data_IF_995227274667
#
_entry.id   IF_995227274667
#
_cell.length_a   1.000
_cell.length_b   1.000
_cell.length_c   1.000
_cell.angle_alpha   90.00
_cell.angle_beta   90.00
_cell.angle_gamma   90.00
#
_symmetry.space_group_name_H-M   'P 1'
#
loop_
_entity.id
_entity.type
_entity.pdbx_description
1 polymer ?
#
# COMPACT_ATOMS: atom_id res chain seq x y z
N UNK A 1 -13.54 64.11 -13.97
CA UNK A 1 -12.42 63.04 -13.14
C UNK A 1 -12.23 61.65 -13.34
N UNK A 2 -11.73 61.37 -14.49
CA UNK A 2 -11.65 60.32 -15.08
C UNK A 2 -10.61 59.02 -13.42
N UNK A 3 -11.08 58.41 -12.72
CA UNK A 3 -10.69 57.81 -12.09
C UNK A 3 -9.42 56.89 -13.04
N UNK A 4 -7.92 57.04 -12.87
CA UNK A 4 -6.57 56.46 -12.89
C UNK A 4 -6.69 55.27 -12.31
N UNK A 5 -7.24 53.76 -13.23
CA UNK A 5 -6.99 52.38 -12.18
C UNK A 5 -5.62 52.46 -12.02
N UNK A 6 -4.62 52.71 -11.52
CA UNK A 6 -3.32 51.98 -11.54
C UNK A 6 -3.34 50.29 -11.50
N UNK A 7 -3.22 49.35 -12.73
CA UNK A 7 -2.87 48.26 -12.69
C UNK A 7 -1.29 48.54 -12.11
N UNK A 8 -0.96 47.54 -10.88
CA UNK A 8 0.10 47.29 -10.80
C UNK A 8 0.73 46.60 -11.49
N UNK A 9 2.16 46.94 -12.19
CA UNK A 9 3.28 46.06 -13.44
C UNK A 9 2.96 44.74 -12.64
N UNK A 10 3.19 43.66 -13.47
CA UNK A 10 4.38 42.56 -13.67
C UNK A 10 5.53 42.72 -13.45
N UNK A 11 6.21 42.36 -12.54
CA UNK A 11 7.50 42.15 -12.90
C UNK A 11 8.01 40.84 -13.24
N UNK A 12 7.93 40.79 -14.33
CA UNK A 12 8.77 39.40 -14.36
C UNK A 12 10.92 39.87 -15.08
N UNK A 13 11.48 38.99 -13.59
CA UNK A 13 12.99 39.07 -13.52
C UNK A 13 13.05 37.57 -14.27
N UNK A 14 13.78 37.84 -15.24
CA UNK A 14 14.75 36.70 -15.78
C UNK A 14 15.77 36.96 -15.81
N UNK A 15 16.89 36.59 -14.99
CA UNK A 15 17.96 36.90 -15.11
C UNK A 15 18.90 35.91 -15.70
N UNK A 16 18.94 36.07 -16.80
CA UNK A 16 20.20 35.79 -17.24
C UNK A 16 21.41 36.10 -17.27
N UNK A 17 22.36 35.59 -16.44
CA UNK A 17 23.86 35.65 -16.18
C UNK A 17 24.44 35.55 -17.69
N UNK A 18 24.33 36.04 -18.09
CA UNK A 18 25.67 36.01 -19.19
C UNK A 18 27.10 35.43 -19.29
N UNK A 19 26.41 33.88 -19.60
CA UNK A 19 27.80 32.93 -19.70
C UNK A 19 27.59 31.58 -20.92
N UNK A 20 27.38 31.92 -22.04
CA UNK A 20 26.79 30.23 -22.62
C UNK A 20 25.87 30.18 -23.68
N UNK A 21 26.33 28.94 -24.47
CA UNK A 21 24.92 29.46 -25.50
C UNK A 21 23.54 28.51 -25.68
N UNK A 22 22.50 29.33 -26.07
CA UNK A 22 21.42 28.82 -26.52
C UNK A 22 20.25 28.56 -25.73
N UNK A 23 20.61 28.32 -24.50
CA UNK A 23 19.38 28.93 -23.44
C UNK A 23 17.77 30.07 -23.82
N UNK A 24 16.67 29.32 -23.53
CA UNK A 24 15.83 29.91 -24.43
C UNK A 24 14.41 30.52 -22.62
N UNK A 25 13.77 31.16 -22.26
CA UNK A 25 13.42 31.59 -21.52
C UNK A 25 11.95 31.78 -21.93
N UNK A 26 10.82 32.03 -21.89
CA UNK A 26 9.40 32.85 -22.23
C UNK A 26 8.86 32.51 -21.11
N UNK A 27 8.40 33.41 -20.77
CA UNK A 27 7.36 34.36 -20.19
C UNK A 27 6.26 34.84 -20.61
N UNK A 28 5.08 34.60 -20.47
CA UNK A 28 3.56 34.95 -20.87
C UNK A 28 2.41 35.27 -19.67
N UNK A 29 2.35 36.48 -18.90
CA UNK A 29 1.33 36.69 -17.54
C UNK A 29 0.79 37.41 -18.28
N UNK A 30 -0.57 36.96 -18.18
CA UNK A 30 -1.96 37.86 -17.73
C UNK A 30 -2.83 38.24 -16.93
N UNK A 31 -2.86 39.31 -16.23
CA UNK A 31 -3.35 39.24 -14.55
C UNK A 31 -2.70 40.43 -14.11
N UNK A 32 -2.90 40.79 -12.40
CA UNK A 32 -2.72 42.01 -11.90
C UNK A 32 -1.41 41.38 -10.96
N UNK A 33 -0.47 41.54 -10.59
CA UNK A 33 0.39 40.89 -9.23
C UNK A 33 1.03 39.97 -9.80
N UNK A 34 1.26 39.01 -10.97
CA UNK A 34 1.91 38.05 -10.94
C UNK A 34 3.62 38.10 -11.00
N UNK A 35 4.19 37.44 -10.44
CA UNK A 35 5.62 37.59 -10.23
C UNK A 35 6.18 35.86 -10.68
N UNK A 36 7.14 35.94 -11.87
CA UNK A 36 8.01 35.07 -11.98
C UNK A 36 9.24 35.15 -12.62
N UNK A 37 9.84 34.46 -11.59
CA UNK A 37 11.42 34.41 -11.48
C UNK A 37 11.77 33.59 -12.33
N UNK A 38 13.33 33.48 -13.18
CA UNK A 38 13.67 31.79 -14.03
C UNK A 38 15.07 32.24 -13.61
N UNK A 39 15.81 31.55 -13.85
CA UNK A 39 17.40 31.20 -13.17
C UNK A 39 18.09 30.22 -13.90
N UNK A 40 18.33 30.44 -15.67
CA UNK A 40 19.28 29.41 -16.01
C UNK A 40 20.76 29.48 -16.27
N UNK A 41 21.52 28.77 -15.84
CA UNK A 41 22.96 28.62 -15.52
C UNK A 41 23.42 27.35 -16.52
N UNK A 42 23.90 27.04 -18.17
CA UNK A 42 24.33 26.12 -18.64
C UNK A 42 24.04 26.21 -20.08
N UNK A 43 24.24 25.32 -21.07
CA UNK A 43 23.93 25.31 -22.11
C UNK A 43 22.56 24.80 -22.48
N UNK A 44 21.60 25.32 -23.59
CA UNK A 44 20.60 25.08 -24.11
C UNK A 44 19.48 24.46 -23.10
N UNK A 45 19.37 25.34 -22.12
CA UNK A 45 18.08 25.31 -21.18
C UNK A 45 16.92 25.81 -21.73
N UNK A 46 15.34 25.44 -21.36
CA UNK A 46 14.32 25.69 -21.96
C UNK A 46 13.67 25.76 -21.11
N UNK A 47 12.94 26.74 -20.63
CA UNK A 47 11.79 27.44 -19.70
C UNK A 47 11.07 28.05 -20.23
N UNK A 48 9.47 27.24 -20.32
CA UNK A 48 8.38 28.47 -20.48
C UNK A 48 7.34 28.74 -19.75
N UNK A 49 6.50 29.30 -19.16
CA UNK A 49 5.95 29.80 -18.03
C UNK A 49 4.53 30.58 -18.12
N UNK A 50 3.63 30.03 -18.23
CA UNK A 50 2.46 30.67 -18.78
C UNK A 50 1.46 30.94 -17.13
N UNK A 51 1.15 32.23 -16.86
CA UNK A 51 0.20 32.67 -15.66
C UNK A 51 -1.14 33.08 -16.27
N UNK A 52 -1.90 33.09 -15.66
CA UNK A 52 -3.09 34.08 -16.44
C UNK A 52 -4.20 34.07 -14.84
N UNK A 53 -4.93 34.85 -14.81
CA UNK A 53 -5.14 35.82 -13.50
C UNK A 53 -4.46 36.06 -12.48
N UNK A 54 -5.06 36.52 -11.35
CA UNK A 54 -4.10 37.46 -10.63
C UNK A 54 -3.18 36.83 -9.35
N UNK A 55 -2.22 37.71 -9.07
CA UNK A 55 -1.13 36.91 -7.73
C UNK A 55 -0.53 35.83 -7.76
N UNK A 56 -0.30 34.97 -9.24
CA UNK A 56 0.21 33.70 -9.34
C UNK A 56 1.83 33.80 -8.87
N UNK A 57 2.59 33.13 -8.54
CA UNK A 57 4.41 33.08 -8.34
C UNK A 57 4.64 31.99 -8.65
N UNK A 58 5.66 32.02 -9.81
CA UNK A 58 6.86 30.89 -10.18
C UNK A 58 8.09 31.47 -10.04
N UNK A 59 9.06 29.94 -9.68
CA UNK A 59 10.34 30.13 -9.67
C UNK A 59 10.75 29.45 -10.12
N UNK A 60 11.74 29.43 -10.92
CA UNK A 60 12.64 28.61 -11.78
C UNK A 60 13.87 28.73 -11.75
N UNK A 61 14.70 27.33 -11.34
CA UNK A 61 16.33 27.17 -11.28
C UNK A 61 16.59 26.69 -11.93
N UNK A 62 17.07 26.26 -13.46
CA UNK A 62 17.96 25.64 -14.19
C UNK A 62 19.46 25.35 -13.78
N UNK A 63 20.01 24.90 -13.42
CA UNK A 63 21.54 23.97 -13.36
C UNK A 63 21.77 22.89 -13.93
N UNK A 64 22.45 22.70 -15.17
CA UNK A 64 23.26 22.23 -16.18
C UNK A 64 22.89 22.20 -17.35
N UNK A 65 22.90 21.64 -18.10
CA UNK A 65 22.60 21.51 -20.04
C UNK A 65 21.45 20.67 -20.19
N UNK A 66 20.63 21.34 -21.42
CA UNK A 66 19.36 20.56 -22.35
C UNK A 66 18.18 20.22 -21.34
N UNK A 67 18.43 21.15 -19.96
CA UNK A 67 16.94 20.90 -18.66
C UNK A 67 15.74 21.78 -19.46
N UNK A 68 14.79 21.35 -19.38
CA UNK A 68 13.30 21.78 -20.02
C UNK A 68 12.26 21.56 -18.38
N UNK A 69 11.85 22.99 -18.12
CA UNK A 69 11.21 23.65 -17.29
C UNK A 69 9.63 24.28 -18.18
N UNK A 70 8.83 23.65 -18.12
CA UNK A 70 7.41 24.10 -18.02
C UNK A 70 6.57 24.32 -17.25
N UNK A 71 5.41 25.57 -17.16
CA UNK A 71 4.97 25.69 -16.16
C UNK A 71 3.84 26.51 -16.60
N UNK A 72 2.51 26.05 -16.58
CA UNK A 72 0.90 26.81 -17.04
C UNK A 72 0.16 26.58 -15.50
N UNK A 73 -0.30 28.14 -15.12
CA UNK A 73 -1.05 28.15 -13.92
C UNK A 73 -1.87 29.16 -14.17
N UNK A 74 -3.36 28.84 -14.23
CA UNK A 74 -4.74 29.31 -14.45
C UNK A 74 -5.22 29.59 -13.24
N UNK A 75 -5.48 30.30 -12.49
CA UNK A 75 -6.49 30.94 -11.13
C UNK A 75 -5.71 31.90 -10.81
N UNK A 76 -6.27 32.28 -9.47
CA UNK A 76 -5.39 33.32 -8.17
C UNK A 76 -5.11 32.49 -7.53
N UNK A 77 -3.63 33.53 -7.32
CA UNK A 77 -2.54 33.09 -5.79
C UNK A 77 -1.72 31.74 -5.96
N UNK A 78 -1.74 30.91 -7.08
CA UNK A 78 -0.80 29.68 -7.20
C UNK A 78 0.68 30.00 -7.26
N UNK A 79 1.24 28.89 -6.85
CA UNK A 79 2.76 28.70 -6.72
C UNK A 79 3.36 27.92 -7.19
N UNK A 80 4.97 27.78 -8.11
CA UNK A 80 5.57 27.14 -8.36
C UNK A 80 6.81 27.43 -7.65
N UNK A 81 7.63 26.38 -7.08
CA UNK A 81 9.02 26.26 -7.15
C UNK A 81 9.66 25.19 -7.75
N UNK A 82 10.13 25.20 -8.90
CA UNK A 82 11.26 24.24 -9.54
C UNK A 82 12.81 24.27 -9.31
N UNK A 83 13.14 23.33 -8.88
CA UNK A 83 14.63 23.51 -8.99
C UNK A 83 15.18 22.22 -9.48
N UNK A 84 16.15 22.66 -10.63
CA UNK A 84 16.59 21.74 -11.70
C UNK A 84 17.90 21.60 -11.94
N UNK A 85 18.76 20.17 -11.32
CA UNK A 85 19.94 20.27 -11.25
C UNK A 85 20.90 18.96 -12.41
N UNK A 86 21.81 19.07 -12.93
CA UNK A 86 22.13 18.12 -13.80
C UNK A 86 21.88 18.56 -15.39
N UNK A 87 21.48 17.44 -15.64
CA UNK A 87 21.89 17.40 -17.59
C UNK A 87 20.41 16.75 -17.92
N UNK A 88 19.77 17.19 -19.02
CA UNK A 88 18.49 16.72 -19.85
C UNK A 88 17.46 16.22 -18.65
N UNK A 89 16.89 17.29 -17.60
CA UNK A 89 15.89 16.99 -16.42
C UNK A 89 15.05 17.46 -17.40
N UNK A 90 13.34 16.89 -17.41
CA UNK A 90 12.29 17.90 -17.60
C UNK A 90 11.29 17.99 -17.03
N UNK A 91 11.12 19.02 -16.32
CA UNK A 91 9.00 19.15 -15.41
C UNK A 91 8.50 19.86 -15.98
N UNK A 92 7.18 19.36 -16.03
CA UNK A 92 6.07 20.17 -16.28
C UNK A 92 5.28 20.30 -15.23
N UNK A 93 4.35 21.17 -14.70
CA UNK A 93 3.50 21.44 -13.84
C UNK A 93 3.03 22.21 -14.58
N UNK A 94 1.15 21.75 -14.15
CA UNK A 94 0.16 22.51 -14.61
C UNK A 94 -0.79 22.79 -13.31
N UNK A 95 -1.64 23.92 -13.02
CA UNK A 95 -1.90 24.31 -12.35
C UNK A 95 -3.85 24.67 -12.30
N UNK A 96 -4.58 24.33 -12.42
CA UNK A 96 -6.06 25.08 -12.35
C UNK A 96 -6.82 25.02 -11.42
N UNK A 97 -7.02 26.17 -10.88
CA UNK A 97 -7.75 26.67 -9.76
C UNK A 97 -7.13 27.91 -8.79
N UNK A 98 -7.79 28.01 -7.71
CA UNK A 98 -7.08 28.63 -6.68
C UNK A 98 -5.88 28.71 -5.42
N UNK A 99 -4.91 29.27 -5.18
CA UNK A 99 -4.06 28.74 -4.13
C UNK A 99 -3.40 27.44 -3.74
N UNK A 100 -3.27 26.92 -5.12
CA UNK A 100 -2.38 25.70 -5.45
C UNK A 100 -0.72 25.92 -5.30
N UNK A 101 -0.09 25.33 -4.57
CA UNK A 101 1.46 25.10 -4.40
C UNK A 101 1.72 23.73 -5.01
N UNK A 102 2.83 23.96 -6.58
CA UNK A 102 3.98 22.40 -6.20
C UNK A 102 5.01 23.30 -6.39
N UNK A 103 5.84 22.18 -5.70
CA UNK A 103 7.52 22.29 -5.62
C UNK A 103 8.24 21.12 -6.22
N UNK A 104 8.99 21.37 -7.09
CA UNK A 104 9.70 19.95 -7.77
C UNK A 104 11.02 20.31 -7.55
N UNK A 105 11.92 19.72 -6.87
CA UNK A 105 13.35 19.81 -7.05
C UNK A 105 13.98 17.81 -7.67
N UNK A 106 14.79 18.57 -8.37
CA UNK A 106 15.32 17.75 -9.60
C UNK A 106 16.83 17.86 -9.37
N UNK A 107 17.33 16.09 -9.23
CA UNK A 107 18.67 16.29 -9.26
C UNK A 107 19.57 15.42 -9.78
N UNK A 108 20.22 15.57 -10.90
CA UNK A 108 20.98 14.09 -11.67
C UNK A 108 20.26 14.36 -12.82
N UNK A 109 20.50 13.28 -14.09
CA UNK A 109 20.45 13.78 -15.43
C UNK A 109 19.13 12.40 -16.26
N UNK A 110 18.18 13.08 -16.46
CA UNK A 110 17.28 12.27 -17.73
C UNK A 110 16.42 12.22 -16.67
N UNK A 111 15.89 12.85 -15.63
CA UNK A 111 14.80 12.69 -15.11
C UNK A 111 13.56 13.00 -15.77
N UNK A 112 12.20 13.10 -15.43
CA UNK A 112 11.14 13.62 -15.97
C UNK A 112 10.33 14.09 -14.09
N UNK A 113 9.66 15.03 -14.15
CA UNK A 113 9.13 15.05 -12.90
C UNK A 113 7.50 15.88 -13.71
N UNK A 114 6.46 15.54 -13.54
CA UNK A 114 5.00 15.95 -13.82
C UNK A 114 4.34 16.28 -12.60
N UNK A 115 3.76 17.26 -12.59
CA UNK A 115 2.46 17.83 -11.61
C UNK A 115 1.43 18.37 -12.19
N UNK A 116 0.09 17.92 -12.09
CA UNK A 116 -0.83 18.41 -12.41
C UNK A 116 -2.02 18.70 -11.22
N UNK A 117 -2.33 20.02 -10.74
CA UNK A 117 -3.28 20.00 -9.97
C UNK A 117 -4.58 20.39 -10.44
N UNK A 118 -5.68 20.29 -10.21
CA UNK A 118 -7.12 20.89 -10.46
C UNK A 118 -7.98 21.15 -9.40
N UNK A 119 -8.23 22.31 -8.94
CA UNK A 119 -8.93 22.54 -8.03
C UNK A 119 -8.97 23.66 -7.02
N UNK A 120 -8.96 23.77 -5.62
CA UNK A 120 -8.74 24.71 -4.89
C UNK A 120 -7.28 24.08 -4.16
N UNK A 121 -5.89 24.99 -3.46
CA UNK A 121 -4.83 24.63 -2.34
C UNK A 121 -4.93 23.40 -2.17
N UNK A 122 -4.78 22.73 -3.33
CA UNK A 122 -4.03 21.52 -3.54
C UNK A 122 -2.50 21.84 -3.38
N UNK A 123 -1.40 20.66 -2.88
CA UNK A 123 -0.21 20.87 -2.58
C UNK A 123 0.69 19.31 -3.04
N UNK A 124 1.57 19.39 -4.14
CA UNK A 124 1.98 18.92 -5.01
C UNK A 124 3.38 19.12 -4.37
N UNK A 125 4.27 18.00 -3.98
CA UNK A 125 5.94 17.77 -3.73
C UNK A 125 6.33 17.06 -4.47
N UNK A 126 7.68 17.10 -5.38
CA UNK A 126 8.42 16.07 -5.98
C UNK A 126 9.92 15.97 -5.76
N UNK A 127 10.43 15.49 -4.98
CA UNK A 127 11.72 15.34 -5.42
C UNK A 127 12.68 14.03 -5.88
N UNK A 128 13.37 14.23 -7.02
CA UNK A 128 14.09 13.17 -7.56
C UNK A 128 15.14 13.15 -7.41
N UNK A 129 16.31 12.50 -7.17
CA UNK A 129 17.80 12.44 -7.34
C UNK A 129 17.44 11.12 -7.58
N UNK A 130 19.14 11.26 -9.06
CA UNK A 130 19.75 10.20 -9.39
C UNK A 130 19.72 10.30 -11.01
N UNK A 131 19.50 9.27 -11.82
CA UNK A 131 19.09 9.20 -13.21
C UNK A 131 17.93 8.54 -13.88
N UNK A 132 17.39 9.13 -14.62
CA UNK A 132 16.35 8.59 -15.77
C UNK A 132 15.16 7.99 -14.61
N UNK A 133 14.78 8.96 -13.38
CA UNK A 133 13.57 8.93 -12.93
C UNK A 133 12.28 9.48 -13.57
N UNK A 134 11.16 8.59 -13.56
CA UNK A 134 10.44 9.64 -13.56
C UNK A 134 9.10 9.66 -12.25
N UNK A 135 8.50 10.94 -11.91
CA UNK A 135 7.51 10.73 -11.12
C UNK A 135 6.51 11.60 -11.77
N UNK A 136 5.22 11.35 -11.15
CA UNK A 136 4.17 12.04 -11.78
C UNK A 136 3.05 12.37 -10.11
N UNK A 137 2.52 13.52 -10.37
CA UNK A 137 1.72 13.96 -9.27
C UNK A 137 0.66 14.42 -9.86
N UNK A 138 -0.72 13.94 -9.97
CA UNK A 138 -2.19 14.74 -10.05
C UNK A 138 -2.94 14.45 -9.26
N UNK A 139 -3.63 15.73 -9.22
CA UNK A 139 -4.53 15.87 -7.57
C UNK A 139 -5.70 16.83 -8.19
N UNK A 140 -6.70 16.09 -7.79
CA UNK A 140 -8.22 16.78 -8.16
C UNK A 140 -8.79 16.97 -7.04
N UNK A 141 -9.63 18.31 -6.70
CA UNK A 141 -10.32 18.96 -5.39
C UNK A 141 -9.98 20.13 -4.82
N UNK A 142 -9.95 19.86 -3.76
CA UNK A 142 -9.43 20.94 -2.70
C UNK A 142 -8.71 19.87 -1.82
N UNK A 143 -7.64 20.78 -0.93
CA UNK A 143 -7.01 20.65 0.17
C UNK A 143 -5.84 19.46 0.02
N UNK A 144 -5.64 18.68 -1.52
CA UNK A 144 -5.11 17.39 -1.31
C UNK A 144 -3.23 17.65 -1.22
N UNK A 145 -2.62 16.74 -0.21
CA UNK A 145 -1.44 16.89 -0.43
C UNK A 145 -0.64 15.85 -0.85
N UNK A 146 0.23 15.46 -1.80
CA UNK A 146 1.35 14.60 -2.35
C UNK A 146 2.47 14.86 -2.76
N UNK A 147 3.32 13.73 -1.74
CA UNK A 147 4.78 14.25 -1.60
C UNK A 147 5.12 12.89 -2.59
N UNK A 148 5.92 12.96 -3.28
CA UNK A 148 7.02 11.77 -3.97
C UNK A 148 8.50 12.17 -3.64
N UNK A 149 9.01 11.21 -3.42
CA UNK A 149 10.25 11.08 -3.47
C UNK A 149 11.15 9.89 -3.91
N UNK A 150 12.13 10.55 -4.91
CA UNK A 150 12.90 9.40 -5.45
C UNK A 150 13.66 9.61 -5.54
N UNK A 151 14.81 8.43 -4.80
CA UNK A 151 16.30 8.67 -4.71
C UNK A 151 17.41 6.98 -5.56
N UNK A 152 17.77 7.07 -6.75
CA UNK A 152 18.79 6.41 -7.13
C UNK A 152 17.93 6.29 -8.93
N UNK A 153 18.09 4.82 -9.25
CA UNK A 153 18.07 4.99 -10.98
C UNK A 153 16.52 4.42 -11.51
N UNK A 154 15.95 4.81 -12.83
CA UNK A 154 15.10 4.07 -13.19
C UNK A 154 13.99 4.09 -12.36
N UNK A 155 13.71 4.86 -11.20
CA UNK A 155 12.64 4.25 -10.24
C UNK A 155 11.05 5.00 -10.87
N UNK A 156 10.08 4.19 -10.85
CA UNK A 156 8.94 5.31 -11.44
C UNK A 156 7.49 5.35 -10.57
N UNK A 157 7.19 6.51 -10.34
CA UNK A 157 6.27 6.91 -9.01
C UNK A 157 5.51 7.87 -9.25
N UNK A 158 4.23 7.46 -9.19
CA UNK A 158 2.93 7.63 -9.64
C UNK A 158 2.33 7.82 -8.52
N UNK A 159 1.34 9.45 -8.31
CA UNK A 159 0.25 9.59 -7.27
C UNK A 159 -0.81 10.07 -7.89
N UNK A 160 -1.68 9.66 -7.73
CA UNK A 160 -3.23 9.99 -8.03
C UNK A 160 -4.04 10.53 -7.02
N UNK A 161 -4.66 11.60 -7.06
CA UNK A 161 -5.58 11.93 -6.10
C UNK A 161 -7.16 12.50 -6.23
N UNK A 162 -8.10 12.06 -6.01
CA UNK A 162 -9.34 12.39 -6.57
C UNK A 162 -10.53 12.70 -5.22
N UNK A 163 -10.88 14.08 -4.99
CA UNK A 163 -11.42 14.29 -3.33
C UNK A 163 -10.98 15.31 -2.61
N UNK A 164 -11.40 15.63 -1.58
CA UNK A 164 -11.22 16.46 -1.12
C UNK A 164 -10.06 16.22 0.84
N UNK A 165 -8.94 17.44 0.67
CA UNK A 165 -8.18 16.62 2.18
C UNK A 165 -7.22 15.37 1.96
N UNK A 166 -7.21 14.60 0.73
CA UNK A 166 -6.42 13.15 0.81
C UNK A 166 -5.04 13.92 1.03
N UNK A 167 -3.67 12.99 1.39
CA UNK A 167 -2.85 13.05 1.88
C UNK A 167 -1.71 11.57 1.57
N UNK A 168 -0.86 11.51 1.03
CA UNK A 168 0.04 10.58 0.01
C UNK A 168 1.32 11.09 -0.03
N UNK A 169 1.84 10.42 0.60
CA UNK A 169 3.41 10.12 0.17
C UNK A 169 4.11 8.55 -0.40
N UNK A 170 4.90 9.10 -1.34
CA UNK A 170 5.60 7.52 -1.89
C UNK A 170 7.39 7.88 -1.63
N UNK A 171 7.52 7.39 -1.64
CA UNK A 171 8.96 7.17 -1.33
C UNK A 171 9.87 6.06 -2.11
N UNK A 172 10.93 6.17 -2.81
CA UNK A 172 12.04 5.08 -3.30
C UNK A 172 13.14 5.38 -3.22
N UNK A 173 13.77 3.86 -2.65
CA UNK A 173 15.71 4.26 -3.12
C UNK A 173 15.94 3.01 -3.84
N UNK A 174 16.46 2.81 -4.47
CA UNK A 174 17.17 2.34 -5.39
C UNK A 174 16.80 2.42 -6.96
N UNK A 175 17.14 0.95 -7.75
CA UNK A 175 16.90 1.16 -9.13
C UNK A 175 15.59 0.50 -9.75
N UNK A 176 14.67 1.18 -10.57
CA UNK A 176 13.57 0.08 -11.44
C UNK A 176 12.32 -0.13 -10.36
N UNK A 177 12.62 0.84 -9.57
CA UNK A 177 10.88 0.48 -8.04
C UNK A 177 10.10 1.13 -9.21
N UNK A 178 8.91 0.37 -8.74
CA UNK A 178 7.89 0.94 -9.52
C UNK A 178 6.44 1.42 -8.09
N UNK A 179 6.05 2.70 -8.12
CA UNK A 179 4.62 3.04 -7.01
C UNK A 179 4.07 3.77 -7.83
N UNK A 180 3.12 3.29 -7.18
CA UNK A 180 1.52 3.59 -8.35
C UNK A 180 0.52 3.77 -6.79
N UNK A 181 0.03 4.90 -6.72
CA UNK A 181 -0.94 4.72 -5.63
C UNK A 181 -2.15 5.65 -6.30
N UNK A 182 -3.12 5.59 -6.22
CA UNK A 182 -4.56 6.26 -6.69
C UNK A 182 -5.60 6.13 -5.04
N UNK A 183 -6.13 7.34 -4.88
CA UNK A 183 -6.99 7.74 -3.90
C UNK A 183 -8.36 8.54 -4.42
N UNK A 184 -9.50 7.97 -3.86
CA UNK A 184 -10.59 8.65 -4.56
C UNK A 184 -11.36 8.26 -3.03
N UNK A 185 -12.13 9.94 -3.33
CA UNK A 185 -12.77 10.03 -1.68
C UNK A 185 -12.48 11.27 -1.04
N UNK A 186 -12.72 11.67 0.53
CA UNK A 186 -12.24 12.11 1.34
C UNK A 186 -11.68 12.05 2.33
N UNK A 187 -10.07 12.57 2.75
CA UNK A 187 -9.63 12.65 3.96
C UNK A 187 -8.80 11.23 3.92
N UNK A 188 -8.39 10.98 2.87
CA UNK A 188 -7.78 9.12 3.16
C UNK A 188 -6.17 9.41 2.45
N UNK A 189 -5.04 8.71 3.35
CA UNK A 189 -4.11 8.98 3.86
C UNK A 189 -3.20 7.63 3.58
N UNK A 190 -2.18 7.61 2.60
CA UNK A 190 -1.09 6.55 2.30
C UNK A 190 0.41 6.73 2.37
N UNK A 191 1.46 5.98 2.65
CA UNK A 191 2.44 5.97 2.42
C UNK A 191 3.28 4.66 1.78
N UNK A 192 3.66 4.78 0.77
CA UNK A 192 3.69 3.88 0.02
C UNK A 192 5.22 3.82 -0.18
N UNK A 193 6.08 2.92 0.26
CA UNK A 193 7.49 3.28 0.39
C UNK A 193 8.23 1.89 0.03
N UNK A 194 9.71 2.18 -0.72
CA UNK A 194 10.23 1.13 -1.17
C UNK A 194 11.77 0.75 -1.50
N UNK A 195 12.80 0.11 -0.74
CA UNK A 195 13.74 -0.10 -1.00
C UNK A 195 14.54 -0.78 -1.41
N UNK A 196 15.39 -0.91 -2.97
CA UNK A 196 15.76 -1.62 -3.19
C UNK A 196 16.18 -2.19 -4.60
N UNK A 197 15.72 -3.07 -5.40
CA UNK A 197 15.61 -3.10 -7.29
C UNK A 197 14.66 -3.87 -7.13
N UNK A 198 13.84 -3.52 -8.69
CA UNK A 198 12.91 -3.95 -9.23
C UNK A 198 11.67 -4.05 -8.02
N UNK A 199 10.94 -3.19 -7.42
CA UNK A 199 10.19 -3.75 -6.67
C UNK A 199 9.06 -2.92 -6.89
N UNK A 200 7.20 -3.51 -6.55
CA UNK A 200 6.24 -3.05 -7.50
C UNK A 200 5.50 -3.03 -6.06
N UNK A 201 4.97 -1.55 -5.89
CA UNK A 201 3.70 -1.07 -5.03
C UNK A 201 2.48 -0.18 -5.89
N UNK A 202 1.70 -1.06 -5.66
CA UNK A 202 0.35 -0.36 -6.49
C UNK A 202 -0.71 -0.40 -5.21
N UNK A 203 -1.24 0.63 -4.37
CA UNK A 203 -2.10 0.74 -3.64
C UNK A 203 -3.56 1.61 -4.64
N UNK A 204 -4.69 1.23 -4.22
CA UNK A 204 -6.15 2.02 -4.87
C UNK A 204 -6.60 2.11 -3.02
N UNK A 205 -7.20 3.26 -2.86
CA UNK A 205 -8.32 3.64 -1.91
C UNK A 205 -9.56 4.06 -2.37
N UNK A 206 -10.80 3.79 -2.32
CA UNK A 206 -11.31 4.32 -2.51
C UNK A 206 -12.58 4.28 -1.11
N UNK A 207 -12.98 5.74 -0.78
CA UNK A 207 -13.58 6.08 -0.49
C UNK A 207 -13.38 6.74 0.90
N UNK A 208 -13.86 7.23 1.98
CA UNK A 208 -13.21 8.33 3.26
C UNK A 208 -12.40 7.84 4.31
N UNK A 209 -11.53 8.92 5.00
CA UNK A 209 -11.13 8.52 5.86
C UNK A 209 -10.45 6.67 5.84
N UNK A 210 -10.21 6.09 4.53
CA UNK A 210 -9.04 5.08 4.80
C UNK A 210 -7.46 5.27 5.10
N UNK A 211 -6.86 4.43 5.26
CA UNK A 211 -5.30 4.48 5.78
C UNK A 211 -4.43 3.25 5.34
N UNK A 212 -3.60 3.46 4.71
CA UNK A 212 -2.72 2.46 4.04
C UNK A 212 -1.21 2.63 4.29
N UNK A 213 -0.69 1.93 4.80
CA UNK A 213 1.20 1.79 5.22
C UNK A 213 1.26 0.78 4.05
N UNK A 214 2.37 1.11 2.77
CA UNK A 214 3.32 0.08 2.26
C UNK A 214 4.14 0.13 2.05
N UNK A 215 5.27 -0.91 2.96
CA UNK A 215 6.20 -0.56 2.64
C UNK A 215 7.23 -1.94 2.23
N UNK A 216 8.19 -1.83 1.15
CA UNK A 216 9.04 -3.51 0.45
C UNK A 216 10.25 -3.05 0.29
N UNK A 217 11.09 -3.87 1.19
CA UNK A 217 12.54 -4.15 0.78
C UNK A 217 13.44 -4.95 -0.02
N UNK A 218 14.16 -4.99 -0.60
CA UNK A 218 14.92 -6.13 -1.30
C UNK A 218 14.52 -6.59 -2.78
N UNK A 219 14.31 -7.50 -3.41
CA UNK A 219 14.24 -7.34 -4.85
C UNK A 219 13.13 -8.61 -5.53
N UNK A 220 12.86 -7.84 -6.20
CA UNK A 220 11.33 -8.32 -7.39
C UNK A 220 9.88 -8.95 -6.32
N UNK A 221 9.76 -7.88 -5.06
CA UNK A 221 8.51 -7.91 -4.63
C UNK A 221 7.62 -7.45 -4.93
N UNK A 222 6.41 -7.76 -4.34
CA UNK A 222 4.83 -6.81 -4.86
C UNK A 222 4.13 -6.89 -3.82
N UNK A 223 4.01 -5.37 -3.61
CA UNK A 223 2.59 -5.19 -2.52
C UNK A 223 0.84 -5.00 -3.56
N UNK A 224 0.08 -5.41 -3.60
CA UNK A 224 -1.38 -4.26 -3.83
C UNK A 224 -1.92 -4.39 -2.84
N UNK A 225 -2.59 -3.53 -2.59
CA UNK A 225 -3.22 -3.01 -1.59
C UNK A 225 -4.74 -2.23 -2.46
N UNK A 226 -5.81 -2.98 -1.84
CA UNK A 226 -7.00 -2.07 -2.55
C UNK A 226 -7.74 -2.26 -1.43
N UNK A 227 -8.76 -0.91 -0.95
CA UNK A 227 -9.32 -0.33 0.08
C UNK A 227 -10.67 0.44 -0.58
N UNK A 228 -11.77 -0.01 -0.01
CA UNK A 228 -13.06 0.54 -0.58
C UNK A 228 -13.87 0.80 0.94
N UNK A 229 -14.57 1.53 0.79
CA UNK A 229 -15.46 2.33 1.91
C UNK A 229 -14.59 3.15 3.07
N UNK A 230 -15.08 3.10 4.35
CA UNK A 230 -15.11 3.86 5.32
C UNK A 230 -13.64 3.21 6.29
N UNK A 231 -13.14 4.27 6.69
CA UNK A 231 -12.37 4.23 8.33
C UNK A 231 -11.31 2.75 8.28
N UNK A 232 -10.69 2.17 6.95
CA UNK A 232 -10.13 1.05 6.22
C UNK A 232 -8.81 1.30 7.04
N UNK A 233 -8.08 0.55 7.74
CA UNK A 233 -6.69 0.38 7.97
C UNK A 233 -5.73 -0.87 7.44
N UNK A 234 -4.66 -0.20 6.84
CA UNK A 234 -4.18 -1.49 5.74
C UNK A 234 -2.41 -1.09 6.51
N UNK A 235 -1.61 -2.05 6.83
CA UNK A 235 -0.33 -2.12 7.03
C UNK A 235 0.35 -3.65 6.31
N UNK A 236 1.32 -3.31 5.58
CA UNK A 236 1.83 -4.13 4.61
C UNK A 236 3.59 -4.10 4.25
N UNK A 237 4.05 -4.94 5.12
CA UNK A 237 5.85 -4.63 5.56
C UNK A 237 6.16 -6.41 4.77
N UNK A 238 6.89 -6.05 3.31
CA UNK A 238 8.02 -7.04 2.87
C UNK A 238 9.24 -6.62 3.03
N UNK A 239 9.99 -7.70 4.00
CA UNK A 239 11.69 -7.85 3.08
C UNK A 239 11.72 -9.04 2.60
N UNK A 240 12.38 -8.94 1.39
CA UNK A 240 13.42 -10.25 1.16
C UNK A 240 13.22 -10.25 -0.50
N UNK A 241 13.13 -11.56 -0.88
CA UNK A 241 13.19 -11.46 -2.50
C UNK A 241 11.86 -12.22 -3.32
N UNK A 242 11.18 -11.78 -4.07
CA UNK A 242 10.35 -11.72 -4.87
C UNK A 242 9.07 -12.57 -4.29
N UNK A 243 8.41 -11.92 -2.83
CA UNK A 243 7.25 -11.89 -2.08
C UNK A 243 6.47 -10.54 -2.81
N UNK A 244 4.63 -11.82 -2.86
CA UNK A 244 3.89 -11.52 -2.81
C UNK A 244 2.71 -11.14 -1.91
N UNK A 245 2.15 -9.81 -1.83
CA UNK A 245 0.91 -9.82 -0.77
C UNK A 245 0.00 -9.24 -1.26
N UNK A 246 -1.16 -9.51 -1.55
CA UNK A 246 -2.43 -8.90 -1.94
C UNK A 246 -3.24 -8.91 -0.69
N UNK A 247 -3.70 -7.26 -0.98
CA UNK A 247 -4.85 -7.17 0.47
C UNK A 247 -5.97 -6.44 0.21
N UNK A 248 -7.34 -6.97 -0.27
CA UNK A 248 -8.91 -6.54 -0.69
C UNK A 248 -9.57 -6.04 0.89
N UNK A 249 -9.62 -4.65 1.13
CA UNK A 249 -10.40 -4.76 2.24
C UNK A 249 -12.04 -3.71 2.13
N UNK A 250 -13.04 -4.40 2.40
CA UNK A 250 -14.27 -3.71 1.45
C UNK A 250 -14.89 -3.84 2.48
N UNK A 251 -15.38 -2.31 3.40
CA UNK A 251 -16.46 -1.91 4.15
C UNK A 251 -16.00 -1.06 5.58
N UNK A 252 -16.36 -0.99 7.10
CA UNK A 252 -16.12 0.22 7.26
C UNK A 252 -15.23 -0.44 8.35
N UNK A 253 -13.68 0.67 9.18
CA UNK A 253 -13.14 0.27 9.74
C UNK A 253 -12.53 -1.80 9.82
N UNK A 254 -12.07 -1.89 9.06
CA UNK A 254 -11.32 -3.36 8.46
C UNK A 254 -9.97 -2.90 8.93
N UNK A 255 -9.30 -4.13 9.52
CA UNK A 255 -7.80 -3.80 9.59
C UNK A 255 -7.34 -4.88 9.43
N UNK A 256 -5.93 -4.91 8.59
CA UNK A 256 -5.31 -5.95 8.14
C UNK A 256 -3.80 -5.28 8.35
N UNK A 257 -3.08 -6.42 8.70
CA UNK A 257 -1.81 -5.85 9.03
C UNK A 257 -0.49 -7.45 8.40
N UNK A 258 -0.10 -7.13 7.30
CA UNK A 258 0.84 -8.29 6.99
C UNK A 258 2.17 -7.99 7.07
N UNK A 259 3.13 -8.53 7.75
CA UNK A 259 4.39 -8.97 7.73
C UNK A 259 5.03 -9.92 7.23
N UNK A 260 5.85 -9.82 5.75
CA UNK A 260 6.72 -10.94 5.11
C UNK A 260 7.82 -10.45 4.95
N UNK A 261 9.10 -11.56 5.89
CA UNK A 261 10.12 -11.36 5.97
C UNK A 261 10.92 -12.81 5.22
N UNK A 262 11.41 -12.87 3.97
CA UNK A 262 12.13 -13.87 3.69
C UNK A 262 12.00 -13.39 1.29
N UNK A 263 11.96 -15.20 1.17
CA UNK A 263 11.62 -15.34 -0.71
C UNK A 263 10.87 -16.00 -0.99
N UNK A 264 10.57 -15.72 -1.61
CA UNK A 264 8.95 -16.10 -2.34
C UNK A 264 7.74 -16.57 -1.21
N UNK A 265 7.48 -15.52 -0.57
CA UNK A 265 6.26 -15.51 0.11
C UNK A 265 4.90 -15.36 -0.37
N UNK A 266 3.92 -15.63 0.03
CA UNK A 266 2.46 -15.27 -0.62
C UNK A 266 1.59 -14.83 0.38
N UNK A 267 0.99 -14.03 0.51
CA UNK A 267 -0.22 -13.64 1.70
C UNK A 267 -1.13 -12.83 0.69
N UNK A 268 -2.40 -13.76 0.85
CA UNK A 268 -3.64 -12.64 0.91
C UNK A 268 -4.66 -12.49 1.47
N UNK A 269 -5.43 -11.55 1.75
CA UNK A 269 -5.80 -10.93 3.19
C UNK A 269 -7.28 -10.32 1.94
N UNK A 270 -8.17 -11.01 2.33
CA UNK A 270 -9.87 -10.50 1.38
C UNK A 270 -10.41 -10.39 3.12
N UNK A 271 -11.24 -9.09 3.24
CA UNK A 271 -11.95 -8.69 4.32
C UNK A 271 -13.34 -8.24 3.60
N UNK A 272 -14.42 -8.40 3.76
CA UNK A 272 -15.55 -7.53 3.59
C UNK A 272 -16.26 -8.33 4.57
N UNK A 273 -16.99 -6.36 5.05
CA UNK A 273 -17.52 -6.31 5.84
C UNK A 273 -17.47 -5.29 6.98
N UNK A 274 -17.71 -5.13 8.41
CA UNK A 274 -17.43 -4.23 9.66
C UNK A 274 -16.59 -5.01 10.76
N UNK A 275 -15.71 -4.01 10.92
CA UNK A 275 -14.04 -4.33 11.87
C UNK A 275 -13.92 -5.77 11.85
N UNK A 276 -13.35 -6.39 10.36
CA UNK A 276 -12.54 -7.51 10.53
C UNK A 276 -11.31 -6.89 10.70
N UNK A 277 -10.29 -7.67 11.51
CA UNK A 277 -8.99 -8.02 11.97
C UNK A 277 -8.29 -9.28 11.54
N UNK A 278 -7.35 -9.14 10.45
CA UNK A 278 -6.53 -9.73 9.56
C UNK A 278 -5.29 -9.58 10.10
N UNK A 279 -4.40 -10.67 10.88
CA UNK A 279 -2.60 -10.68 11.23
C UNK A 279 -2.50 -11.83 10.57
N UNK A 280 -0.80 -11.32 9.61
CA UNK A 280 0.27 -12.48 8.53
C UNK A 280 1.17 -11.95 9.31
N UNK A 281 2.12 -12.68 10.16
CA UNK A 281 3.19 -12.96 10.13
C UNK A 281 4.01 -14.62 9.24
N UNK A 282 4.84 -14.27 8.36
CA UNK A 282 5.16 -14.95 7.17
C UNK A 282 6.69 -14.96 7.72
N UNK A 283 7.72 -15.58 8.04
CA UNK A 283 9.12 -15.88 7.97
C UNK A 283 9.43 -17.07 7.06
N UNK A 284 10.66 -16.60 6.35
CA UNK A 284 11.01 -18.07 5.80
C UNK A 284 10.84 -18.13 4.26
N UNK A 285 10.95 -19.26 3.35
CA UNK A 285 10.94 -19.40 2.20
C UNK A 285 9.55 -19.84 1.81
N UNK A 286 8.55 -19.76 0.55
CA UNK A 286 7.48 -20.49 0.33
C UNK A 286 6.08 -20.26 1.05
N UNK A 287 5.96 -19.72 2.06
CA UNK A 287 4.70 -19.37 2.45
C UNK A 287 3.62 -19.25 1.99
N UNK A 288 2.59 -19.33 2.05
CA UNK A 288 1.53 -19.29 1.55
C UNK A 288 0.14 -18.87 3.11
N UNK A 289 -0.43 -17.67 2.98
CA UNK A 289 -1.52 -17.71 3.86
C UNK A 289 -2.43 -16.76 2.68
N UNK A 290 -3.78 -17.66 3.27
CA UNK A 290 -4.98 -17.07 2.95
C UNK A 290 -5.62 -16.22 3.59
N UNK A 291 -6.48 -15.46 3.85
CA UNK A 291 -7.07 -15.14 4.58
C UNK A 291 -8.24 -14.58 4.20
N UNK A 292 -9.74 -15.30 3.94
CA UNK A 292 -10.80 -14.64 3.84
C UNK A 292 -12.11 -14.17 4.58
N UNK A 293 -12.45 -12.89 5.06
CA UNK A 293 -13.07 -12.62 6.29
C UNK A 293 -14.63 -12.55 5.78
N UNK A 294 -15.74 -12.61 5.44
CA UNK A 294 -17.00 -11.97 5.07
C UNK A 294 -17.89 -12.36 6.36
N UNK A 295 -17.85 -10.68 6.76
CA UNK A 295 -19.17 -10.76 7.56
C UNK A 295 -18.53 -9.72 8.64
N UNK A 296 -18.78 -9.33 9.96
CA UNK A 296 -18.90 -8.14 10.73
C UNK A 296 -17.71 -9.07 12.00
N UNK A 297 -16.96 -8.55 12.44
CA UNK A 297 -16.35 -8.54 14.05
C UNK A 297 -15.15 -9.87 13.97
N UNK A 298 -14.63 -10.38 12.65
CA UNK A 298 -14.29 -11.55 12.51
C UNK A 298 -12.70 -11.22 12.73
N UNK A 299 -11.59 -12.38 13.69
CA UNK A 299 -10.57 -11.84 13.77
C UNK A 299 -9.82 -13.20 12.99
N UNK A 300 -8.75 -12.95 12.35
CA UNK A 300 -7.86 -14.21 11.82
C UNK A 300 -6.10 -13.80 12.38
N UNK A 301 -5.74 -15.04 12.65
CA UNK A 301 -4.25 -14.45 12.95
C UNK A 301 -3.10 -15.61 11.75
N UNK A 302 -2.39 -15.44 11.77
CA UNK A 302 -1.80 -16.43 10.56
C UNK A 302 -0.22 -15.98 11.02
N UNK A 303 0.46 -16.93 12.06
CA UNK A 303 1.93 -17.06 12.00
C UNK A 303 2.64 -18.50 11.66
N UNK A 304 3.51 -18.60 10.36
CA UNK A 304 3.82 -19.18 10.31
C UNK A 304 5.10 -19.13 9.03
N UNK A 305 6.26 -20.17 9.04
CA UNK A 305 7.53 -20.27 9.00
C UNK A 305 8.06 -21.30 8.23
N UNK A 306 9.25 -20.98 7.31
CA UNK A 306 9.34 -22.57 6.35
C UNK A 306 8.55 -23.27 5.18
N UNK A 307 7.69 -22.44 4.52
CA UNK A 307 7.29 -22.74 3.37
C UNK A 307 5.55 -24.19 3.96
N UNK A 308 5.54 -23.27 4.76
CA UNK A 308 3.79 -23.54 5.34
C UNK A 308 2.60 -22.92 4.21
N UNK A 309 1.64 -24.04 4.69
CA UNK A 309 0.48 -23.15 3.80
C UNK A 309 -0.73 -23.00 5.12
N UNK A 310 -1.18 -21.30 5.28
CA UNK A 310 -2.68 -21.98 5.96
C UNK A 310 -3.69 -20.95 5.19
N UNK A 311 -4.63 -21.33 5.29
CA UNK A 311 -6.14 -21.06 4.39
C UNK A 311 -7.09 -20.77 5.83
N UNK A 312 -7.44 -19.69 5.89
CA UNK A 312 -8.45 -19.27 7.16
C UNK A 312 -9.57 -18.77 6.04
N UNK A 313 -10.74 -19.42 6.48
CA UNK A 313 -12.39 -18.53 5.65
C UNK A 313 -13.28 -18.91 6.86
N UNK A 314 -13.67 -17.11 7.13
CA UNK A 314 -14.59 -17.26 8.41
C UNK A 314 -15.90 -16.12 7.21
N UNK A 315 -16.99 -16.60 7.55
CA UNK A 315 -17.89 -16.11 7.54
C UNK A 315 -18.93 -16.02 7.80
N UNK A 316 -19.70 -14.96 8.45
CA UNK A 316 -20.61 -14.27 9.30
C UNK A 316 -20.03 -13.61 10.21
N UNK A 317 -20.54 -13.48 11.54
CA UNK A 317 -19.54 -12.60 12.16
C UNK A 317 -19.76 -13.39 13.76
N UNK A 318 -18.21 -12.72 14.32
CA UNK A 318 -17.83 -13.09 15.31
C UNK A 318 -16.77 -14.07 15.83
N UNK A 319 -16.14 -14.50 14.24
CA UNK A 319 -15.56 -16.08 14.09
C UNK A 319 -13.99 -15.42 14.31
N UNK A 320 -13.50 -16.70 15.27
CA UNK A 320 -11.82 -16.39 15.66
C UNK A 320 -11.32 -17.33 15.24
N UNK A 321 -10.24 -17.36 14.63
CA UNK A 321 -9.26 -18.09 14.18
C UNK A 321 -8.00 -17.76 14.48
N UNK A 322 -6.60 -18.21 14.83
CA UNK A 322 -5.70 -18.50 15.14
C UNK A 322 -4.67 -19.64 14.49
N UNK A 323 -3.57 -19.88 13.29
CA UNK A 323 -2.53 -20.75 13.13
C UNK A 323 -1.56 -20.72 13.24
N UNK A 324 -0.79 -21.35 14.12
CA UNK A 324 0.71 -21.11 14.05
C UNK A 324 1.32 -22.49 13.70
N UNK A 325 2.05 -21.86 12.97
CA UNK A 325 2.60 -23.41 12.02
C UNK A 325 4.36 -23.03 11.69
N UNK A 326 5.14 -24.06 12.56
CA UNK A 326 6.25 -24.09 13.00
C UNK A 326 6.91 -25.18 12.07
N UNK A 327 7.62 -25.41 11.24
CA UNK A 327 8.67 -25.94 10.58
C UNK A 327 8.40 -26.24 8.90
N UNK A 328 8.45 -27.19 8.27
CA UNK A 328 9.01 -27.47 6.84
C UNK A 328 7.79 -27.73 6.17
N UNK A 329 6.69 -27.23 5.60
CA UNK A 329 5.62 -28.00 4.40
C UNK A 329 3.94 -28.35 5.75
N UNK A 330 3.89 -27.30 6.46
CA UNK A 330 2.94 -27.81 7.33
C UNK A 330 1.48 -27.47 6.34
N UNK A 331 0.08 -27.90 6.48
CA UNK A 331 -0.67 -27.52 5.79
C UNK A 331 -1.84 -27.11 7.09
N UNK A 332 -3.13 -26.14 6.84
CA UNK A 332 -3.91 -25.52 7.79
C UNK A 332 -4.84 -25.21 7.42
N UNK A 333 -6.34 -25.76 7.23
CA UNK A 333 -7.50 -25.18 6.73
C UNK A 333 -8.34 -24.55 7.98
N UNK A 334 -8.87 -23.87 8.13
CA UNK A 334 -9.79 -23.44 9.18
C UNK A 334 -11.26 -22.70 8.35
N UNK A 335 -12.21 -23.27 8.49
CA UNK A 335 -13.56 -22.78 8.10
C UNK A 335 -14.69 -22.91 9.16
N UNK A 336 -14.88 -21.14 9.37
CA UNK A 336 -16.17 -21.23 10.73
C UNK A 336 -17.02 -20.24 10.42
N UNK A 337 -18.23 -20.63 10.63
CA UNK A 337 -19.80 -19.80 10.10
C UNK A 337 -20.26 -18.93 10.89
N UNK A 338 -20.08 -18.93 12.11
CA UNK A 338 -20.67 -17.50 13.40
C UNK A 338 -19.83 -18.25 14.99
N UNK A 339 -19.63 -17.09 14.98
CA UNK A 339 -19.38 -17.09 17.05
C UNK A 339 -18.42 -18.24 16.99
N UNK A 340 -17.42 -19.18 16.47
CA UNK A 340 -16.74 -20.25 16.63
C UNK A 340 -15.13 -19.57 17.03
N UNK A 341 -14.36 -20.69 17.29
CA UNK A 341 -13.14 -20.45 18.09
C UNK A 341 -12.19 -21.27 17.81
N UNK A 342 -10.82 -21.38 16.92
CA UNK A 342 -10.09 -22.29 16.40
C UNK A 342 -8.87 -21.65 16.37
N UNK A 343 -8.06 -22.42 17.39
CA UNK A 343 -6.47 -22.71 17.26
C UNK A 343 -5.96 -24.05 16.89
N UNK A 344 -4.91 -23.99 15.92
CA UNK A 344 -4.30 -24.65 15.34
C UNK A 344 -2.79 -23.76 15.74
N UNK A 345 -2.15 -25.21 16.25
CA UNK A 345 -0.83 -25.04 16.52
C UNK A 345 0.10 -26.51 15.76
N UNK A 346 0.60 -26.33 14.90
CA UNK A 346 1.57 -27.19 14.43
C UNK A 346 2.94 -26.93 14.09
N UNK A 347 3.70 -27.88 15.04
CA UNK A 347 5.07 -28.02 15.17
C UNK A 347 5.78 -29.29 14.55
N UNK A 348 5.96 -29.10 13.37
CA UNK A 348 7.42 -29.79 12.68
C UNK A 348 6.81 -30.04 11.09
N UNK A 349 7.05 -30.89 10.59
CA UNK A 349 7.22 -30.67 8.96
C UNK A 349 6.06 -31.94 8.45
N UNK A 350 5.40 -31.51 7.76
CA UNK A 350 4.63 -31.96 6.79
C UNK A 350 2.92 -32.56 7.77
N UNK A 351 2.76 -31.47 8.82
CA UNK A 351 1.30 -31.87 9.43
C UNK A 351 0.45 -31.76 8.87
N UNK A 352 -1.01 -32.01 8.41
CA UNK A 352 -1.88 -31.33 7.60
C UNK A 352 -3.25 -31.11 9.12
N UNK A 353 -4.06 -30.10 9.21
CA UNK A 353 -5.27 -29.60 10.09
C UNK A 353 -6.44 -29.30 9.44
N UNK A 354 -7.57 -30.04 9.55
CA UNK A 354 -8.17 -29.41 8.89
C UNK A 354 -9.69 -29.09 10.08
N UNK A 355 -10.14 -28.09 10.32
CA UNK A 355 -10.85 -27.25 11.31
C UNK A 355 -12.23 -26.89 10.13
N UNK A 356 -13.36 -27.02 10.40
CA UNK A 356 -14.75 -27.09 9.57
C UNK A 356 -15.34 -26.91 10.99
N UNK A 357 -16.17 -25.35 11.68
CA UNK A 357 -17.23 -25.10 12.37
C UNK A 357 -18.26 -24.48 11.88
N UNK A 358 -19.75 -25.57 11.57
CA UNK A 358 -20.85 -24.89 11.90
C UNK A 358 -21.84 -24.33 12.63
N UNK A 359 -22.30 -23.46 12.97
CA UNK A 359 -23.16 -23.18 13.92
C UNK A 359 -22.30 -22.28 14.57
N UNK A 360 -23.02 -21.23 16.10
CA UNK A 360 -22.22 -20.96 17.12
C UNK A 360 -21.48 -21.57 18.28
N UNK A 361 -20.64 -20.72 18.24
CA UNK A 361 -20.24 -21.07 19.89
C UNK A 361 -19.20 -22.79 19.71
N UNK A 362 -18.75 -23.28 19.06
CA UNK A 362 -17.43 -24.54 19.40
C UNK A 362 -16.26 -23.97 19.30
N UNK A 363 -15.76 -24.65 19.78
CA UNK A 363 -14.25 -24.57 20.03
C UNK A 363 -13.65 -25.43 19.33
N UNK A 364 -12.32 -25.39 18.72
CA UNK A 364 -11.33 -26.14 18.09
C UNK A 364 -10.07 -26.18 18.64
N UNK A 365 -9.39 -27.14 19.37
CA UNK A 365 -7.61 -26.64 19.78
C UNK A 365 -7.07 -28.20 19.06
N UNK A 366 -6.07 -27.75 17.87
CA UNK A 366 -5.47 -28.80 17.23
C UNK A 366 -3.79 -28.38 17.51
N UNK A 367 -3.25 -29.31 18.22
CA UNK A 367 -2.13 -28.98 18.28
C UNK A 367 -1.09 -30.57 17.64
N UNK A 368 -0.16 -30.28 17.04
CA UNK A 368 0.24 -31.13 16.43
C UNK A 368 1.51 -30.83 16.67
N UNK A 369 2.64 -32.13 16.98
CA UNK A 369 4.02 -31.83 17.04
C UNK A 369 4.50 -33.10 16.59
N UNK A 370 5.45 -32.81 15.62
CA UNK A 370 6.12 -33.87 15.13
C UNK A 370 5.82 -34.18 13.33
N UNK A 371 5.83 -34.59 12.86
CA UNK A 371 6.03 -35.07 11.51
C UNK A 371 4.41 -36.20 10.87
N UNK A 372 4.10 -35.53 9.40
CA UNK A 372 3.25 -35.94 9.00
C UNK A 372 2.13 -36.23 9.79
N UNK A 373 1.62 -35.87 10.78
CA UNK A 373 -0.20 -36.19 11.57
C UNK A 373 -0.62 -35.51 11.12
N UNK A 374 -2.11 -35.90 10.46
CA UNK A 374 -3.59 -35.15 10.49
C UNK A 374 -4.30 -35.22 11.39
N UNK A 375 -5.16 -34.02 11.34
CA UNK A 375 -5.82 -34.05 12.40
C UNK A 375 -7.64 -33.30 11.17
N UNK A 376 -8.41 -34.27 11.84
CA UNK A 376 -9.88 -33.05 10.97
C UNK A 376 -10.71 -33.07 12.09
N UNK A 377 -11.01 -32.01 12.45
CA UNK A 377 -12.32 -31.34 13.56
C UNK A 377 -13.50 -31.26 12.38
N UNK A 378 -14.61 -31.94 12.64
CA UNK A 378 -15.84 -31.35 12.10
C UNK A 378 -16.70 -30.98 13.37
N UNK A 379 -17.10 -29.95 13.60
CA UNK A 379 -18.31 -29.68 14.29
C UNK A 379 -19.35 -28.80 13.94
N UNK A 380 -20.90 -29.71 13.52
CA UNK A 380 -21.82 -29.06 13.02
C UNK A 380 -22.85 -28.96 13.46
N UNK A 381 -22.89 -29.08 15.13
CA UNK A 381 -23.66 -28.71 15.66
C UNK A 381 -23.11 -27.36 16.59
N UNK A 382 -23.82 -26.77 17.48
CA UNK A 382 -23.62 -25.65 18.26
C UNK A 382 -22.62 -26.43 19.57
N UNK A 383 -21.75 -25.51 20.20
CA UNK A 383 -21.67 -25.23 21.40
C UNK A 383 -20.41 -26.71 21.39
N UNK A 384 -20.00 -27.27 20.49
CA UNK A 384 -19.18 -27.85 20.72
C UNK A 384 -17.58 -27.93 20.79
N UNK A 385 -16.79 -28.74 21.58
CA UNK A 385 -15.51 -28.74 22.24
C UNK A 385 -14.26 -30.04 21.47
N UNK A 386 -13.60 -29.13 20.61
CA UNK A 386 -12.50 -30.52 20.05
C UNK A 386 -11.36 -30.05 20.80
N UNK A 387 -10.68 -30.97 21.23
CA UNK A 387 -9.19 -30.69 21.57
C UNK A 387 -8.11 -31.90 20.95
N UNK A 388 -7.40 -31.72 20.23
CA UNK A 388 -6.63 -32.67 19.46
C UNK A 388 -5.16 -32.66 20.48
N UNK A 389 -4.53 -33.31 20.72
CA UNK A 389 -2.92 -33.64 21.14
C UNK A 389 -2.36 -34.65 20.07
N UNK A 390 -1.80 -34.49 19.00
CA UNK A 390 -0.91 -35.61 18.01
C UNK A 390 0.86 -35.18 18.83
N UNK A 391 1.33 -36.19 19.06
CA UNK A 391 2.75 -36.21 19.38
C UNK A 391 3.57 -37.21 18.38
N UNK A 392 4.40 -36.86 17.65
CA UNK A 392 4.64 -38.58 16.97
C UNK A 392 4.69 -38.06 15.69
N UNK A 393 4.87 -39.65 14.80
CA UNK A 393 4.85 -39.21 12.94
C UNK A 393 3.78 -40.19 12.87
N UNK A 394 2.83 -39.63 11.53
CA UNK A 394 2.24 -40.08 11.20
C UNK A 394 1.01 -40.68 11.97
N UNK A 395 0.68 -39.46 13.38
CA UNK A 395 -0.74 -40.21 13.58
C UNK A 395 -1.99 -39.70 12.56
N UNK A 396 -2.92 -40.07 13.28
CA UNK A 396 -4.35 -39.60 12.21
C UNK A 396 -5.76 -39.52 13.56
N UNK A 397 -5.99 -38.82 13.16
CA UNK A 397 -7.13 -38.29 14.40
C UNK A 397 -8.43 -37.33 13.38
N UNK A 398 -9.70 -37.90 13.29
CA UNK A 398 -10.49 -37.57 13.40
C UNK A 398 -11.63 -37.32 14.38
N UNK A 399 -12.02 -36.28 14.25
CA UNK A 399 -13.43 -35.93 15.39
C UNK A 399 -14.40 -34.74 14.99
N UNK A 400 -16.09 -35.97 15.03
CA UNK A 400 -17.13 -35.10 13.78
C UNK A 400 -17.94 -35.27 15.13
N UNK A 401 -18.51 -33.94 15.30
CA UNK A 401 -19.69 -33.77 16.24
C UNK A 401 -20.57 -33.07 15.75
N UNK A 402 -22.32 -33.65 15.32
CA UNK A 402 -22.84 -33.17 14.83
C UNK A 402 -24.13 -32.70 15.19
N UNK A 403 -24.22 -33.20 16.76
CA UNK A 403 -25.07 -32.30 17.83
C UNK A 403 -24.49 -31.67 18.82
N UNK A 404 -25.37 -30.88 19.23
CA UNK A 404 -24.70 -29.74 20.61
C UNK A 404 -24.05 -30.38 21.57
N UNK A 405 -22.56 -29.50 22.18
CA UNK A 405 -22.57 -29.70 23.36
C UNK A 405 -21.36 -30.94 23.76
N UNK A 406 -21.01 -31.61 22.80
CA UNK A 406 -20.44 -32.65 22.17
C UNK A 406 -18.90 -31.94 22.92
N UNK A 407 -17.97 -33.21 23.65
CA UNK A 407 -16.76 -32.82 24.12
C UNK A 407 -15.82 -34.08 23.06
N UNK A 408 -15.28 -33.97 22.82
CA UNK A 408 -14.12 -34.56 21.87
C UNK A 408 -12.96 -34.11 22.31
N UNK A 409 -12.46 -35.35 23.25
CA UNK A 409 -10.43 -34.77 23.56
C UNK A 409 -9.77 -35.93 22.79
N UNK A 410 -8.60 -35.90 21.79
CA UNK A 410 -8.22 -36.61 21.31
C UNK A 410 -6.44 -36.56 22.05
N UNK A 411 -6.00 -37.48 22.51
CA UNK A 411 -4.38 -37.48 22.92
C UNK A 411 -3.74 -38.60 22.49
N UNK A 412 -2.65 -38.62 21.54
CA UNK A 412 -1.84 -39.68 20.55
C UNK A 412 -0.68 -39.36 20.86
N UNK A 413 0.46 -40.42 21.41
CA UNK A 413 1.51 -40.39 21.31
C UNK A 413 2.35 -41.25 21.25
N UNK A 414 3.21 -41.29 19.95
CA UNK A 414 3.64 -42.30 19.50
C UNK A 414 3.40 -42.23 18.10
N UNK A 415 3.79 -43.34 17.08
CA UNK A 415 3.93 -43.38 15.41
C UNK A 415 2.81 -44.11 15.08
N UNK A 416 2.20 -43.12 13.91
CA UNK A 416 0.83 -44.51 13.48
C UNK A 416 -0.14 -45.01 14.24
N UNK A 417 -0.46 -43.72 14.82
CA UNK A 417 -1.83 -43.85 16.00
C UNK A 417 -2.98 -43.63 14.89
N UNK A 418 -4.20 -43.86 15.24
CA UNK A 418 -5.55 -43.67 14.49
C UNK A 418 -6.60 -43.94 15.20
N UNK A 419 -7.01 -42.12 15.41
CA UNK A 419 -8.37 -42.05 16.32
C UNK A 419 -9.34 -41.54 15.59
N UNK A 420 -10.90 -42.55 15.78
CA UNK A 420 -12.12 -41.33 15.71
C UNK A 420 -12.45 -41.49 16.52
N UNK A 421 -13.12 -40.12 16.22
CA UNK A 421 -14.44 -40.04 17.35
C UNK A 421 -15.61 -39.43 16.99
N UNK A 422 -16.81 -40.08 16.81
CA UNK A 422 -18.08 -39.44 16.27
C UNK A 422 -19.37 -39.17 17.39
N UNK A 423 -19.11 -38.49 17.86
CA UNK A 423 -20.63 -37.66 18.41
C UNK A 423 -21.51 -37.43 17.49
N UNK A 424 -23.11 -37.73 17.46
CA UNK A 424 -24.09 -37.73 17.29
C UNK A 424 -25.37 -38.65 17.75
N UNK A 425 -25.98 -38.12 18.36
CA UNK A 425 -27.41 -38.33 18.35
C UNK A 425 -28.46 -36.96 17.78
#
# INVERSE_FOLDING_TARGET
>A
MKKVVLSLAALAIGLTANAQENNKATVKQKGDTNLSTGIQLGERNSLEVTQTNDRNVSMVSQLGNENTSTVDQEGDKNLVGNVITGDSNRTITEQLGDDNASFIDINGDNNLSVAFQNGDSNTAVASVNGGSNASQVVQVGTLNEAEITQDGNSNYGVTYQIGDENKGLTVQYGSENEAIAFQTGDSNNFIAAQNGEANSNNLTQNGDYNGAYAYQSGTENVIETTQTGEYNYNVTEQEGERSYSWVNQEGFLNISDVKQEGTINYSTISQAGDLNQAYVDQSGVRNISTIDQLGDDNYAKVSQAHGSTSDIKQLEGGNYAEVTQVGLGNNSTVRQESENFALVSQNGELNTSLVDQRLSGNFANIVQEGGRNNSVALQTGAENLVDVLQDGMANTSVISQMSNQNSGIVSQIGNHNTSVVVQGR
#
